data_IF_574096502967
#
_entry.id   IF_574096502967
#
_cell.length_a   1.000
_cell.length_b   1.000
_cell.length_c   1.000
_cell.angle_alpha   90.00
_cell.angle_beta   90.00
_cell.angle_gamma   90.00
#
_symmetry.space_group_name_H-M   'P 1'
#
loop_
_entity.id
_entity.type
_entity.pdbx_description
1 polymer ?
#
# COMPACT_ATOMS: atom_id res chain seq x y z
N UNK A 1 -11.61 -36.62 0.35
CA UNK A 1 -11.74 -35.82 -0.90
C UNK A 1 -11.85 -35.20 -1.85
N UNK A 2 -13.72 -35.31 -1.93
CA UNK A 2 -14.61 -34.57 -2.62
C UNK A 2 -15.26 -33.45 -1.70
N UNK A 3 -15.22 -33.38 -0.11
CA UNK A 3 -15.51 -32.11 0.58
C UNK A 3 -13.97 -30.81 -0.04
N UNK A 4 -13.14 -31.72 0.03
CA UNK A 4 -11.91 -30.39 -0.25
C UNK A 4 -11.85 -29.63 -1.98
N UNK A 5 -12.37 -30.94 -2.88
CA UNK A 5 -12.49 -30.30 -4.32
C UNK A 5 -13.76 -29.30 -4.04
N UNK A 6 -15.17 -29.71 -3.83
CA UNK A 6 -15.81 -28.85 -3.19
C UNK A 6 -15.26 -27.04 -2.77
N UNK A 7 -14.74 -27.47 -1.73
CA UNK A 7 -14.29 -25.86 -1.31
C UNK A 7 -13.43 -25.28 -2.08
N UNK A 8 -12.50 -26.00 -2.95
CA UNK A 8 -11.48 -25.25 -3.51
C UNK A 8 -12.39 -24.38 -5.01
N UNK A 9 -13.17 -25.36 -5.02
CA UNK A 9 -13.86 -24.58 -6.64
C UNK A 9 -14.76 -22.91 -5.93
N UNK A 10 -15.59 -23.54 -4.26
CA UNK A 10 -16.42 -21.92 -4.53
C UNK A 10 -15.44 -21.09 -4.07
N UNK A 11 -14.03 -20.97 -3.52
CA UNK A 11 -12.89 -19.98 -3.03
C UNK A 11 -12.50 -19.47 -4.26
N UNK A 12 -12.70 -20.69 -6.08
CA UNK A 12 -12.14 -19.51 -6.94
C UNK A 12 -13.39 -18.63 -7.69
N UNK A 13 -14.61 -19.25 -7.70
CA UNK A 13 -15.56 -18.64 -8.43
C UNK A 13 -16.28 -17.08 -7.53
N UNK A 14 -16.26 -17.16 -6.00
CA UNK A 14 -16.49 -16.23 -5.03
C UNK A 14 -16.31 -15.08 -5.40
N UNK A 15 -14.70 -14.90 -5.76
CA UNK A 15 -14.28 -13.32 -5.68
C UNK A 15 -14.36 -13.25 -6.81
N UNK A 16 -14.59 -13.63 -8.00
CA UNK A 16 -15.08 -13.02 -9.95
C UNK A 16 -16.56 -12.34 -9.08
N UNK A 17 -17.35 -12.83 -8.13
CA UNK A 17 -18.42 -12.26 -8.37
C UNK A 17 -18.45 -10.83 -8.04
N UNK A 18 -17.76 -10.09 -6.94
CA UNK A 18 -17.27 -9.06 -5.96
C UNK A 18 -16.34 -8.31 -5.87
N UNK A 19 -15.30 -8.24 -7.28
CA UNK A 19 -14.39 -7.94 -7.29
C UNK A 19 -14.60 -6.38 -6.83
N UNK A 20 -15.38 -5.44 -7.16
CA UNK A 20 -15.70 -3.84 -6.90
C UNK A 20 -15.91 -3.91 -5.22
N UNK A 21 -16.18 -4.57 -4.47
CA UNK A 21 -16.34 -4.41 -3.24
C UNK A 21 -15.16 -4.64 -1.93
N UNK A 22 -14.16 -5.51 -2.54
CA UNK A 22 -13.16 -6.30 -2.36
C UNK A 22 -12.23 -4.80 -2.33
N UNK A 23 -11.97 -4.47 -3.56
CA UNK A 23 -11.03 -3.39 -3.91
C UNK A 23 -11.63 -2.37 -2.96
N UNK A 24 -12.57 -2.04 -2.63
CA UNK A 24 -13.08 -1.02 -2.12
C UNK A 24 -13.05 -1.04 -0.60
N UNK A 25 -13.04 -2.14 0.38
CA UNK A 25 -12.51 -2.35 1.59
C UNK A 25 -11.09 -2.70 1.73
N UNK A 26 -10.14 -2.72 0.58
CA UNK A 26 -8.98 -2.96 0.06
C UNK A 26 -8.69 -1.66 0.50
N UNK A 27 -9.17 -0.81 -0.14
CA UNK A 27 -8.62 1.03 -0.20
C UNK A 27 -8.70 1.39 1.01
N UNK A 28 -10.32 1.14 1.59
CA UNK A 28 -10.26 1.95 2.52
C UNK A 28 -9.84 1.43 4.17
N UNK A 29 -9.59 0.09 3.79
CA UNK A 29 -8.33 -0.25 5.16
C UNK A 29 -6.53 0.16 5.38
N UNK A 30 -6.75 -0.01 4.02
CA UNK A 30 -5.27 0.62 3.53
C UNK A 30 -4.94 2.13 3.56
N UNK A 31 -5.90 3.12 3.47
CA UNK A 31 -6.03 4.02 3.56
C UNK A 31 -6.36 4.91 5.34
N UNK A 32 -6.77 3.52 5.52
CA UNK A 32 -7.09 4.05 7.55
C UNK A 32 -5.70 3.50 7.62
N UNK A 33 -4.86 2.46 7.36
CA UNK A 33 -3.47 1.99 8.21
C UNK A 33 -2.61 3.21 7.77
N UNK A 34 -2.47 3.63 6.87
CA UNK A 34 -1.66 4.51 6.01
C UNK A 34 -2.40 6.08 6.99
N UNK A 35 -3.10 6.55 7.62
CA UNK A 35 -3.36 7.19 8.40
C UNK A 35 -2.64 7.31 9.77
N UNK A 36 -2.74 6.13 10.22
CA UNK A 36 -1.82 5.78 11.15
C UNK A 36 -0.32 5.79 11.19
N UNK A 37 0.37 6.09 10.15
CA UNK A 37 1.86 5.84 9.69
C UNK A 37 2.35 6.65 11.18
N UNK A 38 3.30 7.05 11.39
CA UNK A 38 4.06 7.84 12.80
C UNK A 38 5.60 8.00 11.66
N UNK A 39 6.01 8.78 11.41
CA UNK A 39 7.60 9.02 10.47
C UNK A 39 8.22 8.94 12.04
N UNK A 40 7.81 9.33 13.43
CA UNK A 40 8.72 9.40 14.23
C UNK A 40 8.67 7.70 14.71
N UNK A 41 8.39 6.90 14.68
CA UNK A 41 7.99 5.33 14.99
C UNK A 41 8.20 4.63 13.95
N UNK A 42 9.49 3.66 14.02
CA UNK A 42 9.87 2.53 12.84
C UNK A 42 9.15 0.93 13.70
N UNK A 43 8.35 0.92 14.77
CA UNK A 43 8.25 -0.10 15.89
C UNK A 43 7.02 -0.14 15.68
N UNK A 44 6.33 0.98 15.29
CA UNK A 44 5.15 0.92 15.00
C UNK A 44 4.23 -0.44 14.23
N UNK A 45 3.09 -1.37 14.26
CA UNK A 45 2.95 -2.61 13.13
C UNK A 45 1.96 -2.17 12.38
N UNK A 46 1.57 -0.39 12.33
CA UNK A 46 0.80 0.54 10.86
C UNK A 46 1.85 0.57 10.39
N UNK A 47 3.25 1.10 11.03
CA UNK A 47 4.19 1.30 9.99
C UNK A 47 5.12 0.59 9.36
N UNK A 48 5.25 -0.73 9.84
CA UNK A 48 5.94 -1.99 9.35
C UNK A 48 5.28 -2.59 8.53
N UNK A 49 3.64 -2.71 8.47
CA UNK A 49 2.68 -3.08 7.36
C UNK A 49 2.57 -2.05 6.25
N UNK A 50 2.75 -0.85 6.77
CA UNK A 50 2.80 0.28 4.84
C UNK A 50 4.09 0.12 4.66
N UNK A 51 5.14 -0.31 5.19
CA UNK A 51 6.56 0.01 4.56
C UNK A 51 6.70 -1.48 3.48
N UNK A 52 6.22 -2.30 4.41
CA UNK A 52 6.37 -4.37 3.74
C UNK A 52 5.30 -3.82 2.43
N UNK A 53 3.97 -3.64 2.45
CA UNK A 53 3.42 -3.09 1.35
C UNK A 53 3.90 -2.12 0.30
N UNK A 54 4.32 -1.38 0.58
CA UNK A 54 4.97 -0.28 -0.46
C UNK A 54 6.33 -0.74 -1.00
N UNK A 55 7.23 -1.76 0.04
CA UNK A 55 8.16 -2.05 -0.32
C UNK A 55 8.35 -3.68 -1.86
N UNK A 56 6.84 -4.46 -0.84
CA UNK A 56 6.95 -5.77 -1.81
C UNK A 56 6.14 -5.50 -3.08
N UNK A 57 5.42 -4.29 -3.49
CA UNK A 57 4.63 -4.11 -4.49
C UNK A 57 5.17 -2.97 -5.10
N UNK A 58 6.36 -2.11 -4.55
CA UNK A 58 6.93 -1.43 -5.74
C UNK A 58 6.07 -0.13 -6.02
N UNK A 59 5.46 0.73 -4.46
CA UNK A 59 4.06 1.46 -4.75
C UNK A 59 4.73 2.34 -3.95
N UNK A 60 3.82 3.48 -3.83
CA UNK A 60 3.75 4.28 -2.84
C UNK A 60 2.17 5.74 -2.51
N UNK A 61 1.32 4.22 -1.65
CA UNK A 61 0.37 5.06 -1.39
C UNK A 61 -0.63 4.11 -1.71
N UNK A 62 -2.08 4.81 -1.20
CA UNK A 62 -3.34 3.93 -2.10
C UNK A 62 -3.94 4.02 -3.29
N UNK A 63 -3.81 5.05 -3.57
CA UNK A 63 -4.14 5.24 -5.06
C UNK A 63 -2.61 6.34 -5.79
N UNK A 64 -2.37 6.82 -5.08
CA UNK A 64 -0.77 7.73 -5.28
C UNK A 64 0.45 8.15 -4.36
N UNK A 65 1.18 8.29 -4.79
CA UNK A 65 1.87 9.18 -3.19
C UNK A 65 1.58 10.51 -3.28
N UNK A 66 0.78 11.03 -3.51
CA UNK A 66 0.17 12.42 -3.21
C UNK A 66 -1.31 11.98 -2.11
N UNK A 67 -1.25 10.54 -1.20
CA UNK A 67 -1.75 10.37 -0.37
C UNK A 67 -0.85 10.86 0.70
N UNK A 68 -0.32 10.64 0.96
CA UNK A 68 0.91 11.67 1.48
C UNK A 68 1.30 13.02 1.88
N UNK A 69 0.49 13.66 0.84
CA UNK A 69 0.70 15.33 0.64
C UNK A 69 0.63 15.72 2.02
N UNK A 70 -0.84 15.49 2.12
CA UNK A 70 -1.45 15.52 3.78
C UNK A 70 -0.81 15.21 5.15
N UNK A 71 0.22 14.37 4.95
CA UNK A 71 1.35 13.94 6.10
C UNK A 71 2.64 14.38 6.05
N UNK A 72 2.81 14.72 4.39
CA UNK A 72 3.94 15.08 4.06
C UNK A 72 5.07 15.62 4.91
N UNK A 73 6.26 14.64 5.57
CA UNK A 73 6.62 15.58 7.18
C UNK A 73 7.41 16.52 6.61
N UNK A 74 7.25 17.64 7.08
CA UNK A 74 7.85 18.88 7.05
C UNK A 74 8.74 19.18 7.50
N UNK A 75 9.74 18.19 8.46
CA UNK A 75 11.23 17.80 8.71
C UNK A 75 11.89 17.79 7.78
N UNK A 76 11.60 16.70 6.52
CA UNK A 76 12.72 15.78 5.96
C UNK A 76 12.32 16.36 4.78
N UNK A 77 10.55 17.30 4.44
CA UNK A 77 10.11 17.08 2.88
C UNK A 77 9.93 16.02 2.12
N UNK A 78 9.68 14.59 2.99
CA UNK A 78 9.91 13.17 2.38
C UNK A 78 8.71 12.38 2.56
N UNK A 79 8.36 11.70 1.67
CA UNK A 79 7.31 10.80 1.43
C UNK A 79 7.95 9.07 2.41
N UNK A 80 7.62 7.94 2.81
CA UNK A 80 8.20 7.16 4.02
C UNK A 80 9.00 6.74 3.10
N UNK A 81 10.43 6.14 3.55
CA UNK A 81 11.18 5.30 2.86
C UNK A 81 11.23 4.52 1.86
N UNK A 82 10.04 3.68 2.31
CA UNK A 82 9.60 2.50 1.66
C UNK A 82 9.10 2.53 0.29
N UNK A 83 8.92 4.10 0.13
CA UNK A 83 8.34 4.68 -1.07
C UNK A 83 9.17 4.37 -2.50
N UNK A 84 10.68 5.00 -1.90
CA UNK A 84 12.16 4.80 -2.81
C UNK A 84 12.34 3.92 -3.20
N UNK A 85 13.27 3.64 -4.55
CA UNK A 85 14.01 2.23 -4.32
C UNK A 85 15.33 2.12 -3.64
N UNK A 86 15.61 3.78 -3.64
CA UNK A 86 17.10 3.41 -2.31
C UNK A 86 17.05 4.75 -1.31
N UNK A 87 17.61 4.44 -0.28
CA UNK A 87 17.61 5.41 0.52
C UNK A 87 17.97 6.82 -0.29
N UNK A 88 17.29 7.28 -0.70
CA UNK A 88 17.52 8.77 -0.46
C UNK A 88 17.28 9.51 0.55
N UNK A 89 18.20 11.15 0.91
CA UNK A 89 18.20 11.29 2.01
C UNK A 89 16.57 11.76 1.76
N UNK A 90 16.19 12.52 1.08
CA UNK A 90 14.69 13.19 0.86
C UNK A 90 14.11 12.39 -0.63
N UNK A 91 13.07 11.20 0.03
CA UNK A 91 12.50 10.60 -0.85
C UNK A 91 11.02 11.48 -1.18
N UNK A 92 10.78 12.36 -2.74
CA UNK A 92 9.87 13.12 -3.12
C UNK A 92 9.17 12.37 -4.28
N UNK A 93 8.57 12.81 -4.85
CA UNK A 93 7.56 12.88 -5.95
C UNK A 93 8.28 11.85 -7.51
N UNK A 94 9.62 12.84 -7.36
CA UNK A 94 10.33 12.30 -8.20
C UNK A 94 11.33 11.06 -8.40
N UNK A 95 11.36 10.45 -6.97
CA UNK A 95 12.11 9.92 -6.95
C UNK A 95 11.68 8.27 -6.19
N UNK A 96 9.65 8.18 -5.90
CA UNK A 96 9.21 7.19 -5.96
C UNK A 96 9.18 5.96 -6.84
N UNK A 97 8.99 4.78 -6.37
CA UNK A 97 8.68 3.54 -7.47
C UNK A 97 8.16 3.85 -8.25
N UNK A 98 8.84 4.12 -9.86
CA UNK A 98 7.70 4.14 -10.61
C UNK A 98 7.70 2.65 -11.42
N UNK A 99 6.45 2.12 -11.68
CA UNK A 99 5.87 1.12 -12.42
C UNK A 99 4.36 1.08 -12.74
N UNK A 100 4.33 1.27 -14.67
CA UNK A 100 3.30 0.89 -14.85
C UNK A 100 2.26 2.01 -15.38
N UNK A 101 1.56 3.16 -14.79
CA UNK A 101 1.06 4.33 -14.79
C UNK A 101 0.54 4.89 -13.79
N UNK A 102 0.34 4.13 -12.19
CA UNK A 102 0.85 4.94 -11.31
C UNK A 102 1.16 4.72 -10.04
N UNK A 103 1.73 4.82 -9.13
CA UNK A 103 2.70 4.63 -7.94
C UNK A 103 1.62 4.21 -6.77
N UNK A 104 0.49 3.91 -6.77
CA UNK A 104 -0.56 2.94 -6.24
C UNK A 104 -0.12 1.65 -5.92
N UNK A 105 -1.15 1.77 -4.88
CA UNK A 105 -0.60 0.29 -4.19
C UNK A 105 -1.71 -0.28 -4.34
N UNK A 106 -2.93 -0.04 -4.82
CA UNK A 106 -4.02 -1.28 -5.97
C UNK A 106 -4.23 -0.79 -6.85
N UNK A 107 -2.99 -1.97 -7.22
CA UNK A 107 -3.29 -1.83 -8.76
C UNK A 107 -4.18 -3.44 -9.24
#
# INVERSE_FOLDING_TARGET
MIVIVVLDITLIYAPLSNTNHIYKLTEENLSRIMKKYDFNSKTKHENIFVDKIQNTFKCCGVKSSRDWDTKFNRRNNSYPSSCCPKIVKNCDEMQVWPKGYDDSCLV
#
